data_IF_517856612010
#
_entry.id   IF_517856612010
#
_cell.length_a   1.000
_cell.length_b   1.000
_cell.length_c   1.000
_cell.angle_alpha   90.00
_cell.angle_beta   90.00
_cell.angle_gamma   90.00
#
_symmetry.space_group_name_H-M   'P 1'
#
loop_
_entity.id
_entity.type
_entity.pdbx_description
1 polymer ?
#
# COMPACT_ATOMS: atom_id res chain seq x y z
N UNK A 1 19.00 -12.20 -36.62
CA UNK A 1 18.06 -13.19 -36.57
C UNK A 1 17.08 -12.94 -35.09
N UNK A 2 15.98 -12.81 -34.92
CA UNK A 2 14.76 -12.67 -34.40
C UNK A 2 15.01 -13.47 -33.09
N UNK A 3 15.11 -12.48 -31.97
CA UNK A 3 14.86 -13.16 -30.40
C UNK A 3 13.49 -12.58 -30.49
N UNK A 4 12.55 -13.53 -30.04
CA UNK A 4 11.67 -13.12 -29.43
C UNK A 4 11.13 -12.23 -28.41
N UNK A 5 9.96 -11.65 -28.51
CA UNK A 5 9.49 -11.14 -27.08
C UNK A 5 9.08 -12.06 -26.09
N UNK A 6 10.31 -12.74 -25.46
CA UNK A 6 9.29 -13.01 -23.82
C UNK A 6 8.30 -12.30 -23.64
N UNK A 7 6.90 -12.41 -23.97
CA UNK A 7 5.22 -12.41 -23.41
C UNK A 7 5.79 -12.80 -21.79
N UNK A 8 6.12 -11.20 -21.02
CA UNK A 8 5.40 -11.20 -19.82
C UNK A 8 4.30 -11.81 -19.39
N UNK A 9 3.98 -12.65 -19.47
CA UNK A 9 2.52 -13.24 -18.93
C UNK A 9 2.51 -12.74 -18.07
N UNK A 10 1.49 -11.37 -18.02
CA UNK A 10 0.96 -10.73 -16.44
C UNK A 10 0.06 -11.59 -15.91
N UNK A 11 1.30 -12.00 -14.92
CA UNK A 11 0.62 -13.38 -13.86
C UNK A 11 -0.96 -12.53 -13.54
N UNK A 12 -1.90 -13.46 -14.66
CA UNK A 12 -3.46 -12.78 -13.90
C UNK A 12 -3.26 -13.61 -12.63
N UNK A 13 -2.93 -12.37 -11.28
CA UNK A 13 -3.24 -12.50 -9.95
C UNK A 13 -4.51 -12.46 -9.70
N UNK A 14 -5.27 -13.76 -10.27
CA UNK A 14 -6.64 -13.61 -9.68
C UNK A 14 -6.40 -13.83 -8.16
N UNK A 15 -6.76 -12.43 -7.58
CA UNK A 15 -7.59 -12.12 -6.19
C UNK A 15 -8.70 -13.17 -6.30
N UNK A 16 -8.58 -14.20 -6.56
CA UNK A 16 -8.81 -15.66 -5.73
C UNK A 16 -7.87 -15.23 -4.55
N UNK A 17 -8.07 -14.26 -3.29
CA UNK A 17 -7.18 -14.86 -1.94
C UNK A 17 -7.32 -16.39 -1.79
N UNK A 18 -6.01 -17.11 -1.91
CA UNK A 18 -6.51 -17.89 -1.91
C UNK A 18 -6.72 -18.35 -0.48
N UNK A 19 -8.30 -18.31 0.16
CA UNK A 19 -8.36 -18.56 1.44
C UNK A 19 -7.97 -20.20 1.58
N UNK A 20 -6.78 -20.07 2.03
CA UNK A 20 -5.94 -21.83 2.28
C UNK A 20 -6.84 -21.82 4.01
N UNK A 21 -7.98 -22.99 3.47
CA UNK A 21 -8.81 -23.69 4.51
C UNK A 21 -8.08 -24.45 5.31
N UNK A 22 -6.90 -23.93 6.42
CA UNK A 22 -6.73 -24.85 7.46
C UNK A 22 -8.01 -24.71 8.31
N UNK A 23 -9.34 -24.29 7.84
CA UNK A 23 -10.49 -24.95 9.02
C UNK A 23 -10.64 -26.68 8.38
N UNK A 24 -9.58 -27.15 9.76
CA UNK A 24 -9.56 -28.51 10.08
C UNK A 24 -11.24 -28.74 9.69
N UNK A 25 -11.90 -29.76 9.26
CA UNK A 25 -13.13 -29.78 8.70
C UNK A 25 -13.11 -30.88 9.97
N UNK A 26 -13.80 -30.19 11.08
CA UNK A 26 -14.33 -30.80 12.46
C UNK A 26 -15.62 -31.19 12.00
N UNK A 27 -15.69 -32.36 12.40
CA UNK A 27 -17.40 -33.09 12.03
C UNK A 27 -18.22 -31.88 13.46
N UNK A 28 -19.18 -32.04 12.72
CA UNK A 28 -20.42 -31.84 13.32
C UNK A 28 -20.72 -32.50 14.78
N UNK A 29 -20.42 -31.45 15.92
CA UNK A 29 -20.59 -32.13 17.47
C UNK A 29 -19.45 -31.78 18.24
N UNK A 30 -18.21 -31.34 18.04
CA UNK A 30 -17.20 -30.65 19.05
C UNK A 30 -17.19 -28.81 18.87
N UNK A 31 -17.18 -28.66 20.12
CA UNK A 31 -16.69 -27.68 20.60
C UNK A 31 -15.48 -27.15 19.67
N UNK A 32 -14.94 -26.03 19.52
CA UNK A 32 -13.61 -25.86 18.75
C UNK A 32 -13.02 -25.40 20.40
N UNK A 33 -12.00 -26.39 20.94
CA UNK A 33 -11.69 -26.22 22.08
C UNK A 33 -10.30 -24.96 21.92
N UNK A 34 -9.44 -25.10 21.00
CA UNK A 34 -8.55 -23.80 20.50
C UNK A 34 -8.65 -24.04 19.09
N UNK A 35 -7.94 -22.65 19.05
CA UNK A 35 -7.44 -21.51 17.61
C UNK A 35 -6.00 -21.04 17.89
N UNK A 36 -5.55 -21.41 15.87
CA UNK A 36 -4.47 -21.40 16.20
C UNK A 36 -4.23 -19.42 16.24
N UNK A 37 -3.47 -18.77 16.67
CA UNK A 37 -3.14 -17.57 16.69
C UNK A 37 -1.43 -17.01 15.87
N UNK A 38 -1.34 -16.35 15.87
CA UNK A 38 0.02 -15.99 15.87
C UNK A 38 0.29 -14.71 16.63
N UNK A 39 2.09 -14.91 17.77
CA UNK A 39 1.60 -13.79 18.50
C UNK A 39 3.61 -13.74 18.02
N UNK A 40 3.83 -12.40 18.62
CA UNK A 40 4.96 -11.95 18.32
C UNK A 40 5.68 -10.36 17.59
N UNK A 41 6.76 -10.10 17.31
CA UNK A 41 7.09 -8.97 16.48
C UNK A 41 7.54 -8.87 15.09
N UNK A 42 6.65 -8.02 14.39
CA UNK A 42 7.18 -8.23 12.82
C UNK A 42 7.73 -6.48 12.65
N UNK A 43 9.36 -6.49 11.99
CA UNK A 43 9.32 -5.39 11.66
C UNK A 43 9.63 -5.62 10.20
N UNK A 44 9.17 -4.33 9.57
CA UNK A 44 8.35 -4.17 8.27
C UNK A 44 9.45 -2.99 7.78
N UNK A 45 10.34 -2.96 6.73
CA UNK A 45 10.77 -2.01 5.75
C UNK A 45 9.40 -0.73 5.52
N UNK A 46 9.91 0.33 5.50
CA UNK A 46 9.04 1.38 4.93
C UNK A 46 8.27 0.95 3.77
N UNK A 47 8.82 0.25 3.06
CA UNK A 47 9.00 -0.29 1.58
C UNK A 47 8.65 -1.56 1.67
N UNK A 48 7.95 -1.98 2.58
CA UNK A 48 6.97 -3.19 2.32
C UNK A 48 8.01 -4.28 2.91
N UNK A 49 9.14 -4.69 2.91
CA UNK A 49 9.83 -5.93 3.16
C UNK A 49 9.83 -5.54 4.60
N UNK A 50 9.69 -7.59 4.65
CA UNK A 50 10.21 -8.21 6.17
C UNK A 50 11.44 -8.01 6.39
N UNK A 51 11.75 -7.23 7.11
CA UNK A 51 13.65 -7.26 8.17
C UNK A 51 13.41 -8.07 9.34
N UNK A 52 12.74 -8.62 9.78
CA UNK A 52 13.06 -9.55 11.08
C UNK A 52 11.69 -10.25 11.14
N UNK A 53 10.96 -11.29 12.08
CA UNK A 53 9.93 -12.22 12.03
C UNK A 53 10.25 -12.69 13.03
N UNK A 54 9.51 -12.30 14.47
CA UNK A 54 10.00 -13.24 15.42
C UNK A 54 8.48 -14.14 15.83
N UNK A 55 7.66 -14.28 14.90
CA UNK A 55 6.79 -14.70 15.10
C UNK A 55 6.33 -15.83 15.36
N UNK A 56 5.44 -16.57 15.90
CA UNK A 56 5.13 -18.10 16.41
C UNK A 56 3.99 -18.18 16.49
N UNK A 57 3.47 -19.54 15.53
CA UNK A 57 2.08 -20.00 16.04
C UNK A 57 1.71 -20.66 16.95
N UNK A 58 1.13 -20.76 18.02
CA UNK A 58 0.47 -20.72 19.44
C UNK A 58 -1.27 -21.38 19.37
N UNK A 59 -1.40 -22.80 19.83
CA UNK A 59 -2.77 -22.80 20.40
C UNK A 59 -2.95 -22.42 21.45
N UNK A 60 -4.50 -21.83 21.14
CA UNK A 60 -5.29 -20.96 22.05
C UNK A 60 -6.22 -20.70 22.77
N UNK A 61 -7.31 -21.02 24.04
CA UNK A 61 -8.66 -20.76 23.79
C UNK A 61 -9.04 -20.21 23.31
N UNK A 62 -10.50 -19.99 22.63
CA UNK A 62 -11.10 -18.91 22.06
C UNK A 62 -11.45 -17.45 22.55
N UNK A 63 -11.60 -17.70 24.09
CA UNK A 63 -11.61 -16.31 24.57
C UNK A 63 -10.29 -15.47 25.01
N UNK A 64 -8.65 -16.31 24.98
CA UNK A 64 -8.14 -15.86 24.69
C UNK A 64 -7.14 -15.48 23.42
N UNK A 65 -7.63 -15.08 22.85
CA UNK A 65 -7.10 -14.68 20.99
C UNK A 65 -6.79 -13.42 21.38
N UNK A 66 -7.78 -12.52 21.86
CA UNK A 66 -7.24 -10.88 22.38
C UNK A 66 -6.47 -10.52 22.77
N UNK A 67 -5.50 -11.49 23.92
CA UNK A 67 -4.74 -11.19 24.53
C UNK A 67 -3.36 -11.45 23.35
N UNK A 68 -3.05 -12.19 22.14
CA UNK A 68 -2.13 -12.40 21.06
C UNK A 68 -1.92 -11.66 20.00
N UNK A 69 -1.48 -11.69 19.28
CA UNK A 69 -0.78 -11.25 17.96
C UNK A 69 -0.11 -10.48 17.68
N UNK A 70 0.13 -10.28 16.45
CA UNK A 70 0.99 -9.84 15.65
C UNK A 70 1.64 -7.99 15.68
N UNK A 71 2.66 -7.63 16.30
CA UNK A 71 3.01 -6.12 16.66
C UNK A 71 3.31 -6.35 15.60
N UNK A 72 3.70 -4.47 14.67
CA UNK A 72 4.34 -4.39 13.27
C UNK A 72 4.82 -3.18 14.21
N UNK A 73 6.54 -3.20 13.75
CA UNK A 73 7.05 -1.89 13.79
C UNK A 73 7.75 -1.35 12.38
N UNK A 74 8.01 -0.05 12.39
CA UNK A 74 8.60 0.07 10.61
C UNK A 74 9.58 0.52 10.79
N UNK A 75 10.65 0.42 10.12
CA UNK A 75 12.20 0.92 10.20
C UNK A 75 12.55 1.11 8.36
N UNK A 76 13.61 1.84 8.02
CA UNK A 76 13.77 1.87 7.03
C UNK A 76 15.24 0.75 6.67
N UNK A 77 15.02 -0.24 5.93
CA UNK A 77 16.12 -1.35 6.17
C UNK A 77 17.64 -0.68 5.29
N UNK A 78 18.52 -1.28 5.72
CA UNK A 78 19.59 -1.38 5.15
C UNK A 78 19.87 -1.16 3.61
N UNK A 79 19.25 -1.73 2.76
CA UNK A 79 19.44 -2.38 1.34
C UNK A 79 18.61 -0.50 0.97
N UNK A 80 17.39 0.09 1.23
CA UNK A 80 16.58 1.04 0.78
C UNK A 80 17.36 2.72 1.45
N UNK A 81 18.27 2.38 2.58
CA UNK A 81 19.23 3.06 2.96
C UNK A 81 20.13 3.52 2.05
N UNK A 82 20.94 2.42 1.45
CA UNK A 82 21.66 2.38 0.28
C UNK A 82 21.05 2.97 -0.54
N UNK A 83 20.00 2.29 -1.19
CA UNK A 83 19.51 3.02 -2.55
C UNK A 83 18.82 4.74 -2.37
N UNK A 84 18.16 5.13 -1.35
CA UNK A 84 18.39 6.63 -1.35
C UNK A 84 19.59 7.33 -1.54
N UNK A 85 21.14 7.11 -0.81
CA UNK A 85 21.73 7.68 -0.51
C UNK A 85 22.16 8.10 -1.83
N UNK A 86 22.37 6.23 -2.96
CA UNK A 86 23.29 6.59 -3.99
C UNK A 86 22.45 7.64 -4.93
N UNK A 87 20.72 7.52 -4.58
CA UNK A 87 19.91 8.08 -5.30
C UNK A 87 20.14 9.81 -5.11
N UNK A 88 20.34 10.12 -4.42
CA UNK A 88 20.51 11.57 -3.27
C UNK A 88 22.24 12.15 -4.05
N UNK A 89 23.02 11.01 -4.29
CA UNK A 89 24.69 11.38 -4.36
C UNK A 89 24.28 11.47 -6.07
N UNK A 90 23.38 10.91 -6.64
CA UNK A 90 23.50 11.20 -8.05
C UNK A 90 22.86 12.64 -8.81
N UNK A 91 21.71 12.79 -7.74
CA UNK A 91 21.27 13.76 -7.64
C UNK A 91 22.16 15.20 -7.78
N UNK A 92 22.99 15.31 -6.30
CA UNK A 92 23.93 15.88 -6.46
C UNK A 92 25.24 16.17 -7.46
N UNK A 93 25.69 15.11 -8.04
CA UNK A 93 26.06 15.14 -9.52
C UNK A 93 25.38 16.03 -10.43
N UNK A 94 24.41 15.05 -10.68
CA UNK A 94 23.46 16.56 -11.32
C UNK A 94 23.59 17.78 -11.46
N UNK A 95 23.33 17.96 -10.55
CA UNK A 95 23.55 19.52 -9.85
C UNK A 95 24.63 19.88 -10.40
N UNK A 96 25.48 19.84 -10.09
CA UNK A 96 27.07 20.03 -9.84
C UNK A 96 27.42 19.80 -11.83
N UNK A 97 26.40 19.01 -12.52
CA UNK A 97 27.23 19.02 -13.94
C UNK A 97 28.30 17.96 -14.25
N UNK A 98 28.56 16.97 -13.05
CA UNK A 98 29.45 16.03 -13.22
C UNK A 98 28.74 14.65 -13.59
N UNK A 99 28.39 14.51 -14.62
CA UNK A 99 27.64 13.58 -15.21
C UNK A 99 28.58 11.98 -15.15
N UNK A 100 29.40 12.28 -14.75
CA UNK A 100 30.23 10.92 -14.78
C UNK A 100 30.17 10.70 -13.26
N UNK A 101 30.14 11.11 -12.69
CA UNK A 101 29.89 10.15 -11.19
C UNK A 101 28.62 10.48 -11.06
N UNK A 102 27.30 10.82 -11.35
CA UNK A 102 26.54 10.50 -11.61
C UNK A 102 25.62 9.48 -12.40
N UNK A 103 26.59 9.24 -12.99
CA UNK A 103 26.00 7.71 -14.30
C UNK A 103 26.92 6.77 -13.35
N UNK A 104 27.64 6.71 -12.05
CA UNK A 104 27.88 5.92 -11.59
C UNK A 104 27.24 5.34 -10.39
N UNK A 105 26.31 6.70 -9.64
CA UNK A 105 25.33 6.52 -8.47
C UNK A 105 24.85 5.68 -8.77
N UNK A 106 23.76 6.12 -10.12
CA UNK A 106 22.47 5.59 -10.98
C UNK A 106 23.16 4.20 -11.42
N UNK A 107 23.78 3.80 -12.05
CA UNK A 107 24.25 2.51 -12.60
C UNK A 107 24.29 1.28 -10.98
N UNK A 108 24.83 1.99 -10.55
CA UNK A 108 25.21 0.87 -9.00
C UNK A 108 23.90 0.86 -7.99
N UNK A 109 22.43 1.80 -8.03
CA UNK A 109 21.74 2.16 -7.85
C UNK A 109 20.91 1.01 -8.49
N UNK A 110 20.90 1.19 -10.16
CA UNK A 110 19.90 0.42 -10.90
C UNK A 110 20.16 -1.29 -11.02
N UNK A 111 21.59 -1.65 -10.10
CA UNK A 111 22.12 -3.12 -9.98
C UNK A 111 21.31 -3.36 -8.64
N UNK A 112 21.18 -2.60 -7.48
CA UNK A 112 20.46 -2.86 -6.81
C UNK A 112 19.06 -3.17 -6.34
N UNK A 113 18.58 -2.02 -7.69
CA UNK A 113 17.08 -2.25 -7.48
C UNK A 113 16.86 -1.80 -9.25
N UNK A 114 16.89 -2.73 -9.92
CA UNK A 114 16.67 -2.56 -11.51
C UNK A 114 14.81 -1.97 -11.63
N UNK A 115 14.57 -2.01 -10.92
CA UNK A 115 13.29 -1.71 -11.64
C UNK A 115 12.54 0.26 -11.05
N UNK A 116 14.01 0.74 -10.39
CA UNK A 116 13.86 1.79 -10.36
C UNK A 116 13.77 2.86 -11.35
N UNK A 117 12.47 3.48 -11.74
CA UNK A 117 12.48 3.80 -13.39
C UNK A 117 12.95 5.24 -13.67
N UNK A 118 12.96 5.95 -12.29
CA UNK A 118 13.44 7.41 -12.34
C UNK A 118 15.39 7.44 -12.63
N UNK A 119 15.96 6.63 -11.79
CA UNK A 119 17.12 6.52 -11.80
C UNK A 119 17.44 5.64 -13.62
N UNK A 120 16.58 5.08 -13.63
CA UNK A 120 16.63 4.33 -15.36
C UNK A 120 16.39 5.59 -16.18
N UNK A 121 15.85 6.47 -16.17
CA UNK A 121 15.46 7.23 -17.25
C UNK A 121 17.03 8.49 -17.30
N UNK A 122 16.84 8.99 -15.81
CA UNK A 122 18.13 9.88 -15.56
C UNK A 122 19.57 9.22 -16.32
N UNK A 123 19.69 8.08 -16.42
CA UNK A 123 21.01 7.12 -16.99
C UNK A 123 20.50 7.34 -18.43
N UNK A 124 19.28 6.56 -18.78
CA UNK A 124 19.35 6.63 -20.34
C UNK A 124 19.38 8.61 -20.73
N UNK A 125 19.52 9.24 -20.17
CA UNK A 125 19.68 11.17 -20.69
C UNK A 125 21.12 10.94 -20.67
N UNK A 126 21.86 10.59 -19.40
CA UNK A 126 23.39 10.56 -19.26
C UNK A 126 23.88 10.18 -20.92
N UNK A 127 23.37 8.81 -20.92
CA UNK A 127 23.81 8.01 -21.52
C UNK A 127 23.86 8.42 -23.21
N UNK A 128 22.75 9.59 -23.65
CA UNK A 128 22.49 10.16 -24.22
C UNK A 128 23.20 11.56 -24.91
N UNK A 129 23.94 11.97 -23.46
CA UNK A 129 24.83 12.96 -23.51
C UNK A 129 23.93 14.46 -23.28
N UNK A 130 22.61 14.55 -22.84
CA UNK A 130 22.01 15.14 -21.91
C UNK A 130 22.18 15.19 -20.12
N UNK A 131 22.22 16.41 -20.10
CA UNK A 131 21.84 16.57 -18.25
C UNK A 131 20.74 16.35 -18.12
N UNK A 132 19.84 15.36 -17.44
CA UNK A 132 18.96 15.19 -16.88
C UNK A 132 18.32 16.31 -15.86
N UNK A 133 17.06 16.62 -15.68
CA UNK A 133 16.72 17.35 -14.58
C UNK A 133 16.56 16.44 -13.38
N UNK A 134 17.25 18.12 -12.60
CA UNK A 134 17.23 17.40 -11.14
C UNK A 134 15.70 17.07 -10.77
N UNK A 135 15.78 16.16 -10.03
CA UNK A 135 14.37 15.56 -8.84
C UNK A 135 14.86 16.38 -7.60
N UNK A 136 14.48 17.62 -7.83
CA UNK A 136 14.37 18.22 -6.25
C UNK A 136 13.42 17.65 -5.26
N UNK A 137 12.84 16.70 -5.10
CA UNK A 137 12.57 15.94 -3.88
C UNK A 137 11.88 16.41 -2.94
N UNK A 138 10.92 17.40 -2.97
CA UNK A 138 10.37 17.87 -2.12
C UNK A 138 9.47 16.68 -1.17
N UNK A 139 10.44 16.31 0.00
CA UNK A 139 9.97 15.47 0.64
C UNK A 139 8.63 16.23 1.37
N UNK A 140 7.70 16.01 1.51
CA UNK A 140 6.92 16.55 1.91
C UNK A 140 6.99 15.85 3.24
N UNK A 141 7.51 16.82 4.47
CA UNK A 141 7.52 16.58 5.58
C UNK A 141 6.55 17.29 6.26
N UNK A 142 5.05 16.93 5.49
CA UNK A 142 4.58 17.77 6.28
C UNK A 142 3.55 16.74 7.94
N UNK A 143 4.74 16.37 9.01
CA UNK A 143 4.72 16.26 10.41
C UNK A 143 3.72 17.90 10.74
N UNK A 144 3.23 17.56 11.09
CA UNK A 144 2.32 18.90 11.54
C UNK A 144 2.73 19.78 12.56
N UNK A 145 3.13 20.60 12.39
CA UNK A 145 3.20 21.85 12.44
C UNK A 145 2.12 22.76 13.13
N UNK A 146 1.56 22.70 13.86
CA UNK A 146 0.95 24.10 14.67
C UNK A 146 1.82 25.28 15.34
N UNK A 147 1.76 26.53 14.26
CA UNK A 147 2.08 26.96 14.40
C UNK A 147 2.02 28.71 14.24
N UNK A 148 0.71 28.86 14.30
CA UNK A 148 0.33 30.50 13.99
C UNK A 148 1.04 31.73 14.47
N UNK A 149 0.64 32.73 13.57
CA UNK A 149 1.01 34.08 13.93
C UNK A 149 0.54 35.01 13.02
N UNK A 150 -0.31 35.68 12.93
CA UNK A 150 -0.73 37.46 12.10
C UNK A 150 0.19 37.60 10.93
N UNK A 151 -1.38 37.81 9.76
CA UNK A 151 -2.23 39.49 10.79
C UNK A 151 -2.00 40.86 10.25
N UNK A 152 -1.75 41.03 8.96
CA UNK A 152 -1.52 42.62 8.29
C UNK A 152 -1.30 42.66 7.06
N UNK A 153 -2.35 43.61 6.53
CA UNK A 153 -2.35 43.72 5.33
C UNK A 153 -1.44 45.05 4.53
N UNK A 154 -1.62 46.33 3.63
CA UNK A 154 -0.78 45.64 2.44
C UNK A 154 -0.19 46.78 2.44
N UNK A 155 0.78 47.59 0.76
CA UNK A 155 0.75 48.30 0.36
C UNK A 155 1.69 48.07 -1.19
N UNK A 156 0.78 48.92 -2.28
CA UNK A 156 0.88 48.68 -4.03
C UNK A 156 2.15 50.14 -4.10
N UNK A 157 2.64 49.51 -5.21
CA UNK A 157 2.84 50.53 -6.76
C UNK A 157 3.56 50.14 -7.55
N UNK A 158 2.96 50.04 -8.97
CA UNK A 158 3.08 48.95 -10.57
C UNK A 158 4.36 49.50 -11.26
N UNK A 159 4.95 48.40 -11.99
CA UNK A 159 5.77 48.79 -12.98
C UNK A 159 5.89 47.07 -13.61
N UNK A 160 5.12 47.29 -15.26
CA UNK A 160 5.58 46.16 -15.88
C UNK A 160 6.57 46.51 -16.98
N UNK A 161 7.03 45.58 -17.76
CA UNK A 161 6.73 44.20 -18.03
C UNK A 161 8.47 43.17 -18.29
N UNK A 162 8.07 42.07 -17.73
CA UNK A 162 9.18 41.01 -18.06
C UNK A 162 8.14 39.46 -18.00
N UNK A 163 8.37 39.14 -19.33
CA UNK A 163 7.42 37.88 -18.83
C UNK A 163 8.35 36.10 -18.41
N UNK A 164 8.32 36.08 -17.59
CA UNK A 164 8.77 34.22 -17.59
C UNK A 164 7.90 33.42 -16.98
N UNK A 165 7.38 32.22 -17.44
CA UNK A 165 7.31 31.27 -16.82
C UNK A 165 5.39 30.69 -16.77
N UNK A 166 4.95 30.49 -18.00
CA UNK A 166 3.64 29.50 -17.85
C UNK A 166 4.50 28.28 -17.41
N UNK A 167 3.94 28.04 -15.92
CA UNK A 167 4.09 26.79 -15.01
C UNK A 167 2.46 26.13 -15.61
N UNK A 168 2.78 25.51 -16.84
CA UNK A 168 1.71 24.55 -16.82
C UNK A 168 2.56 23.40 -16.16
N UNK A 169 2.18 23.24 -14.20
CA UNK A 169 2.36 21.83 -14.52
C UNK A 169 1.20 21.04 -14.65
N UNK A 170 1.20 20.03 -15.66
CA UNK A 170 0.20 19.38 -16.58
C UNK A 170 -0.26 18.36 -14.87
N UNK A 171 -1.48 18.74 -14.61
CA UNK A 171 -2.13 17.62 -14.00
C UNK A 171 -2.19 16.09 -14.36
N UNK A 172 -1.31 15.30 -13.70
CA UNK A 172 -0.60 14.10 -14.11
C UNK A 172 0.56 13.17 -14.07
N UNK A 173 1.27 14.38 -13.14
CA UNK A 173 2.79 13.73 -13.22
C UNK A 173 3.75 13.75 -11.51
N UNK A 174 2.15 13.55 -10.79
CA UNK A 174 3.10 13.23 -9.20
C UNK A 174 2.43 12.06 -8.86
N UNK A 175 3.32 11.11 -9.93
CA UNK A 175 3.53 9.13 -9.87
C UNK A 175 4.69 9.22 -8.01
N UNK A 176 4.23 8.34 -7.49
CA UNK A 176 5.38 8.41 -6.42
C UNK A 176 6.43 7.82 -7.29
N UNK A 177 7.60 8.69 -6.94
CA UNK A 177 8.94 8.46 -7.72
C UNK A 177 9.87 8.16 -6.25
N UNK A 178 10.24 7.03 -6.58
CA UNK A 178 10.95 6.34 -5.19
C UNK A 178 10.25 4.96 -4.31
N UNK A 179 10.90 4.63 -3.66
CA UNK A 179 10.53 3.38 -3.28
C UNK A 179 8.82 2.71 -2.74
N UNK A 180 8.34 1.99 -3.05
CA UNK A 180 6.77 1.64 -2.48
C UNK A 180 6.18 2.34 -1.49
N UNK A 181 4.63 2.86 -1.98
CA UNK A 181 4.12 3.52 -0.97
C UNK A 181 4.21 2.79 0.79
N UNK A 182 3.85 3.45 2.02
CA UNK A 182 4.22 2.96 2.70
C UNK A 182 2.80 2.31 2.98
N UNK A 183 2.67 1.23 2.76
CA UNK A 183 1.26 -0.01 2.46
C UNK A 183 0.81 -0.45 4.33
N UNK A 184 1.98 -0.77 4.79
CA UNK A 184 1.55 -0.48 6.46
C UNK A 184 0.56 0.15 7.32
N UNK A 185 0.96 0.86 6.61
CA UNK A 185 -0.30 2.71 7.00
C UNK A 185 -1.81 1.82 6.77
N UNK A 186 -2.43 0.92 6.13
CA UNK A 186 -3.65 0.27 5.71
C UNK A 186 -4.06 -0.28 6.65
N UNK A 187 -2.99 -1.09 7.45
CA UNK A 187 -2.97 -2.50 7.81
C UNK A 187 -2.33 -2.19 9.50
N UNK A 188 -3.33 -1.64 10.20
CA UNK A 188 -3.42 -1.57 11.78
C UNK A 188 -2.86 -2.79 12.67
N UNK A 189 -1.82 -3.28 13.74
CA UNK A 189 -2.23 -4.40 14.17
C UNK A 189 -3.24 -4.91 15.09
N UNK A 190 -3.86 -3.78 15.26
CA UNK A 190 -5.30 -4.32 16.26
C UNK A 190 -6.30 -3.44 15.50
N UNK A 191 -8.03 -4.17 15.21
CA UNK A 191 -8.74 -3.07 14.75
C UNK A 191 -10.14 -3.44 15.71
N UNK A 192 -11.07 -3.06 16.04
CA UNK A 192 -12.42 -3.01 16.84
C UNK A 192 -12.83 -4.51 16.43
N UNK A 193 -12.82 -5.57 17.46
CA UNK A 193 -13.30 -6.80 17.28
C UNK A 193 -12.48 -7.41 16.18
N UNK A 194 -11.16 -7.13 16.09
CA UNK A 194 -10.06 -8.07 15.48
C UNK A 194 -8.64 -8.01 15.86
N UNK A 195 -7.81 -9.49 15.92
CA UNK A 195 -6.50 -9.13 15.48
C UNK A 195 -5.42 -9.25 14.50
N UNK A 196 -4.69 -8.45 14.64
CA UNK A 196 -3.91 -8.29 12.82
C UNK A 196 -3.10 -9.89 13.07
N UNK A 197 -2.91 -10.68 12.11
CA UNK A 197 -1.80 -12.10 11.92
C UNK A 197 -0.72 -11.05 11.63
N UNK A 198 0.01 -12.14 10.66
CA UNK A 198 1.93 -11.72 10.03
C UNK A 198 0.99 -11.10 8.41
N UNK A 199 1.65 -10.32 8.19
CA UNK A 199 1.56 -9.46 6.82
C UNK A 199 2.09 -10.24 6.15
N UNK A 200 1.62 -10.33 4.86
CA UNK A 200 2.26 -11.28 3.99
C UNK A 200 2.64 -10.09 2.94
N UNK A 201 3.79 -9.41 2.04
CA UNK A 201 4.54 -8.31 2.00
C UNK A 201 4.55 -9.16 0.19
N UNK A 202 4.23 -8.52 -0.71
CA UNK A 202 5.12 -8.36 -2.11
C UNK A 202 5.56 -6.98 -2.34
N UNK A 203 6.40 -6.36 -3.45
CA UNK A 203 6.83 -5.03 -3.83
C UNK A 203 5.72 -4.14 -3.99
N UNK A 204 4.67 -4.66 -4.49
CA UNK A 204 3.22 -3.98 -4.80
C UNK A 204 1.96 -4.17 -4.03
N UNK A 205 2.07 -5.36 -2.94
CA UNK A 205 0.77 -5.42 -2.76
C UNK A 205 1.23 -5.83 -0.91
N UNK A 206 0.46 -5.20 -0.21
CA UNK A 206 0.40 -5.99 1.48
C UNK A 206 -0.68 -6.28 1.77
N UNK A 207 -0.70 -7.85 2.10
CA UNK A 207 -1.96 -8.27 2.62
C UNK A 207 -1.68 -8.58 3.94
N UNK A 208 -3.07 -8.29 4.60
CA UNK A 208 -3.03 -8.69 6.75
C UNK A 208 -4.16 -9.58 6.37
N UNK A 209 -3.97 -10.91 7.41
CA UNK A 209 -5.45 -11.27 7.83
C UNK A 209 -5.67 -10.78 8.96
N UNK A 210 -6.84 -10.85 9.76
CA UNK A 210 -7.16 -10.70 10.66
C UNK A 210 -8.29 -11.32 11.50
N UNK A 211 -8.12 -11.79 12.78
CA UNK A 211 -8.88 -12.83 13.64
C UNK A 211 -10.22 -12.64 14.28
N UNK A 212 -11.05 -12.55 14.27
CA UNK A 212 -12.23 -12.36 15.24
C UNK A 212 -11.57 -12.61 16.74
N UNK A 213 -11.81 -11.45 17.72
CA UNK A 213 -11.47 -11.46 19.04
C UNK A 213 -12.74 -12.30 20.05
N UNK A 214 -13.69 -12.48 19.27
CA UNK A 214 -14.69 -13.32 20.06
C UNK A 214 -15.64 -14.25 18.79
N UNK A 215 -16.25 -15.17 18.77
CA UNK A 215 -16.53 -16.36 17.83
C UNK A 215 -17.99 -15.35 17.42
N UNK A 216 -17.98 -15.18 16.15
CA UNK A 216 -19.09 -14.90 15.49
C UNK A 216 -19.50 -15.14 14.16
N UNK A 217 -20.12 -14.64 13.38
CA UNK A 217 -20.52 -14.90 12.17
C UNK A 217 -19.36 -14.70 10.49
N UNK A 218 -18.72 -13.92 11.55
CA UNK A 218 -17.42 -13.26 10.42
C UNK A 218 -16.18 -14.23 11.03
N UNK A 219 -15.53 -15.36 10.00
CA UNK A 219 -14.60 -15.95 10.44
C UNK A 219 -13.63 -15.87 10.03
N UNK A 220 -13.46 -14.39 9.17
CA UNK A 220 -11.83 -14.24 8.66
C UNK A 220 -12.05 -12.64 7.83
N UNK A 221 -11.16 -12.20 8.53
CA UNK A 221 -11.17 -10.61 7.96
C UNK A 221 -9.77 -10.50 7.18
N UNK A 222 -9.77 -9.78 6.04
CA UNK A 222 -8.06 -9.52 5.52
C UNK A 222 -8.28 -8.26 4.60
N UNK A 223 -7.19 -7.32 5.17
CA UNK A 223 -6.87 -6.25 4.34
C UNK A 223 -6.30 -6.22 3.70
N UNK A 224 -6.36 -5.78 1.87
CA UNK A 224 -5.36 -6.04 1.01
C UNK A 224 -5.29 -4.45 0.18
N UNK A 225 -3.68 -3.98 0.64
CA UNK A 225 -3.46 -2.90 0.00
C UNK A 225 -2.26 -3.24 -1.36
N UNK A 226 -2.90 -2.82 -2.48
CA UNK A 226 -2.36 -2.72 -3.73
C UNK A 226 -1.62 -1.13 -3.85
N UNK A 227 -0.39 -1.05 -4.45
CA UNK A 227 0.21 -0.06 -5.22
C UNK A 227 -0.27 -0.31 -6.84
N UNK A 228 -0.96 0.75 -7.27
CA UNK A 228 -0.67 0.90 -8.99
C UNK A 228 0.14 1.70 -9.00
N UNK A 229 0.82 2.07 -10.52
CA UNK A 229 1.22 3.04 -11.05
C UNK A 229 0.68 4.38 -10.99
N UNK A 230 -0.66 4.56 -11.29
CA UNK A 230 -0.83 6.05 -10.97
C UNK A 230 -2.46 5.84 -10.56
N UNK A 231 -3.21 6.63 -9.82
CA UNK A 231 -5.22 6.70 -9.42
C UNK A 231 -5.66 5.96 -10.44
N UNK A 232 -5.45 5.98 -11.74
CA UNK A 232 -6.32 5.69 -12.63
C UNK A 232 -6.01 4.45 -12.80
N UNK A 233 -5.24 3.57 -12.93
CA UNK A 233 -5.09 2.36 -12.80
C UNK A 233 -5.36 1.70 -12.01
N UNK A 234 -5.28 2.23 -10.11
CA UNK A 234 -5.98 1.81 -8.95
C UNK A 234 -7.68 1.56 -9.12
N UNK A 235 -8.36 2.76 -9.90
CA UNK A 235 -9.76 2.84 -10.38
C UNK A 235 -10.10 2.08 -11.11
N UNK A 236 -9.20 1.83 -12.18
CA UNK A 236 -9.94 0.40 -13.18
C UNK A 236 -9.68 -0.65 -12.80
N UNK A 237 -8.72 -0.88 -11.74
CA UNK A 237 -8.69 -2.32 -11.27
C UNK A 237 -9.98 -2.29 -9.81
N UNK A 238 -10.12 -1.32 -9.17
CA UNK A 238 -11.70 -1.28 -8.50
C UNK A 238 -12.76 -1.45 -9.23
N UNK A 239 -12.96 -0.73 -10.69
CA UNK A 239 -13.98 -1.06 -11.67
C UNK A 239 -14.11 -2.92 -12.47
N UNK A 240 -13.23 -2.91 -12.98
CA UNK A 240 -12.89 -4.27 -13.68
C UNK A 240 -12.96 -5.02 -12.93
N UNK A 241 -12.26 -5.17 -11.52
CA UNK A 241 -12.02 -6.21 -10.64
C UNK A 241 -12.67 -6.90 -9.51
N UNK A 242 -12.76 -5.56 -8.45
CA UNK A 242 -13.35 -5.61 -7.40
C UNK A 242 -15.18 -5.58 -7.39
N UNK A 243 -15.90 -4.58 -8.71
CA UNK A 243 -17.05 -4.51 -8.76
C UNK A 243 -17.66 -5.93 -9.33
N UNK A 244 -16.62 -6.37 -10.63
CA UNK A 244 -16.99 -8.18 -11.13
C UNK A 244 -16.97 -8.73 -10.08
N UNK A 245 -16.30 -9.11 -9.44
CA UNK A 245 -15.59 -10.23 -8.03
C UNK A 245 -17.12 -10.02 -7.04
N UNK A 246 -17.93 -8.61 -6.68
CA UNK A 246 -18.64 -8.43 -5.72
C UNK A 246 -20.28 -7.84 -6.28
N UNK A 247 -20.60 -8.58 -7.10
CA UNK A 247 -21.58 -8.29 -7.60
C UNK A 247 -22.85 -7.86 -7.09
N UNK A 248 -23.19 -8.04 -5.87
CA UNK A 248 -24.48 -8.36 -5.19
C UNK A 248 -24.45 -7.28 -4.11
N UNK A 249 -25.68 -6.52 -4.03
CA UNK A 249 -26.17 -5.77 -2.76
C UNK A 249 -24.89 -4.62 -3.32
N UNK A 250 -24.78 -4.30 -4.52
CA UNK A 250 -23.83 -3.50 -4.73
C UNK A 250 -24.25 -1.50 -3.90
N UNK A 251 -23.20 -1.34 -3.66
CA UNK A 251 -23.32 -0.03 -3.54
C UNK A 251 -22.21 0.54 -3.19
N UNK A 252 -22.26 2.41 -3.45
CA UNK A 252 -21.76 3.46 -3.10
C UNK A 252 -21.62 4.03 -1.46
N UNK A 253 -20.56 3.56 -0.67
CA UNK A 253 -20.61 3.83 0.50
C UNK A 253 -19.60 5.26 0.46
N UNK A 254 -19.14 5.70 1.86
CA UNK A 254 -18.49 6.45 2.35
C UNK A 254 -17.16 6.48 3.57
N UNK A 255 -15.61 6.11 3.20
CA UNK A 255 -14.85 5.67 4.14
C UNK A 255 -14.00 7.48 4.19
N UNK A 256 -14.04 7.86 5.95
CA UNK A 256 -13.73 8.99 6.21
C UNK A 256 -13.47 10.11 5.05
N UNK A 257 -14.98 10.31 3.94
CA UNK A 257 -14.95 10.98 3.16
C UNK A 257 -14.77 11.04 1.54
N UNK A 258 -14.30 9.74 1.75
CA UNK A 258 -13.65 9.27 0.09
C UNK A 258 -14.89 8.03 -0.21
N UNK A 259 -14.96 8.17 -1.60
CA UNK A 259 -15.97 6.98 -2.04
C UNK A 259 -15.23 5.85 -2.20
N UNK A 260 -16.23 5.04 -1.77
CA UNK A 260 -15.45 3.57 -1.47
C UNK A 260 -16.97 2.97 -2.31
N UNK A 261 -16.87 1.30 -3.11
CA UNK A 261 -17.52 0.21 -3.62
C UNK A 261 -17.51 -0.65 -1.94
N UNK A 262 -18.97 -1.10 -1.80
CA UNK A 262 -19.18 -2.00 -0.98
C UNK A 262 -19.88 -2.95 -1.95
N UNK A 263 -19.86 -4.27 -1.84
CA UNK A 263 -20.69 -5.58 -2.48
C UNK A 263 -20.21 -6.92 -2.39
N UNK A 264 -21.06 -7.55 -2.58
CA UNK A 264 -21.13 -9.26 -1.86
C UNK A 264 -21.05 -10.27 -3.27
N UNK A 265 -20.52 -11.69 -2.46
CA UNK A 265 -20.75 -12.97 -3.52
C UNK A 265 -20.81 -13.76 -2.38
N UNK A 266 -21.95 -14.33 -2.06
CA UNK A 266 -22.66 -15.58 -1.28
C UNK A 266 -21.86 -14.82 0.00
N UNK A 267 -20.80 -15.91 0.58
CA UNK A 267 -21.12 -15.64 2.21
C UNK A 267 -19.40 -14.57 2.20
N UNK A 268 -19.29 -14.04 1.02
CA UNK A 268 -17.75 -13.08 0.80
C UNK A 268 -18.49 -11.72 0.79
N UNK A 269 -17.85 -10.72 1.55
CA UNK A 269 -18.09 -8.87 1.14
C UNK A 269 -16.85 -8.69 1.20
N UNK A 270 -17.07 -7.58 0.23
CA UNK A 270 -15.82 -6.50 0.80
C UNK A 270 -16.09 -4.85 0.51
N UNK A 271 -15.30 -4.16 1.16
CA UNK A 271 -15.27 -2.31 1.11
C UNK A 271 -14.09 -2.49 0.31
N UNK A 272 -13.71 -1.37 -0.63
CA UNK A 272 -12.91 -1.44 -1.33
C UNK A 272 -12.95 0.26 -1.85
N UNK A 273 -11.53 1.04 -1.68
CA UNK A 273 -12.10 2.30 -1.84
C UNK A 273 -10.58 2.70 -2.73
N UNK A 274 -10.35 3.70 -3.69
CA UNK A 274 -8.75 4.28 -3.78
C UNK A 274 -8.46 5.51 -3.37
N UNK A 275 -6.96 5.84 -2.95
CA UNK A 275 -6.70 6.76 -2.15
C UNK A 275 -5.37 6.84 -2.52
N UNK A 276 -4.89 7.76 -3.86
CA UNK A 276 -4.17 8.03 -4.51
C UNK A 276 -4.19 6.97 -5.66
N UNK A 277 -2.92 6.34 -5.90
CA UNK A 277 -2.60 5.17 -6.57
C UNK A 277 -2.43 3.82 -5.60
N UNK A 278 -2.88 3.96 -4.60
CA UNK A 278 -3.28 2.50 -3.60
C UNK A 278 -4.72 2.56 -3.76
N UNK A 279 -5.23 0.77 -4.65
CA UNK A 279 -6.40 0.34 -3.96
C UNK A 279 -6.18 -0.33 -2.34
N UNK A 280 -7.24 0.22 -1.42
CA UNK A 280 -7.43 -0.46 0.07
C UNK A 280 -9.05 -1.81 -0.47
N UNK A 281 -8.54 -2.64 -0.32
CA UNK A 281 -9.47 -3.78 -0.07
C UNK A 281 -10.02 -4.57 1.94
N UNK A 282 -10.51 -4.46 1.89
CA UNK A 282 -11.16 -4.71 3.32
C UNK A 282 -12.38 -5.94 2.86
N UNK A 283 -11.98 -7.18 3.12
CA UNK A 283 -13.16 -8.39 2.39
C UNK A 283 -13.15 -9.18 4.27
N UNK A 284 -14.66 -9.77 4.01
CA UNK A 284 -14.60 -10.72 5.31
C UNK A 284 -15.49 -12.03 4.71
N UNK A 285 -15.00 -12.85 4.97
CA UNK A 285 -15.63 -14.10 4.82
C UNK A 285 -16.36 -14.70 5.98
N UNK A 286 -18.03 -15.11 5.91
CA UNK A 286 -18.65 -15.32 6.60
C UNK A 286 -19.27 -16.66 7.04
N UNK A 287 -20.19 -17.31 7.88
CA UNK A 287 -20.74 -18.73 7.89
C UNK A 287 -22.32 -18.43 7.57
N UNK A 288 -22.67 -17.61 7.33
CA UNK A 288 -24.10 -17.22 6.94
C UNK A 288 -24.73 -17.20 5.90
N UNK A 289 -23.65 -17.29 5.03
CA UNK A 289 -24.35 -17.09 3.36
C UNK A 289 -24.42 -15.94 2.66
N UNK A 290 -24.93 -15.15 3.51
CA UNK A 290 -25.05 -13.97 3.31
C UNK A 290 -24.30 -12.88 3.77
N UNK A 291 -23.46 -12.42 2.71
CA UNK A 291 -22.34 -11.78 3.14
C UNK A 291 -22.63 -10.22 3.04
N UNK A 292 -23.74 -9.58 2.67
CA UNK A 292 -24.19 -8.49 2.44
C UNK A 292 -24.64 -8.35 3.67
N UNK A 293 -25.23 -8.92 4.80
CA UNK A 293 -25.46 -8.60 6.00
C UNK A 293 -24.44 -7.65 6.67
N UNK A 294 -22.80 -8.35 6.44
CA UNK A 294 -21.43 -7.33 6.56
C UNK A 294 -21.19 -6.00 6.52
N UNK A 295 -22.45 -4.95 5.54
CA UNK A 295 -21.50 -4.19 5.24
C UNK A 295 -21.58 -3.15 5.98
N UNK A 296 -21.85 -2.75 7.48
CA UNK A 296 -22.02 -1.68 8.41
C UNK A 296 -20.66 -2.49 8.81
N UNK A 297 -20.31 -3.25 9.24
CA UNK A 297 -19.04 -3.59 9.96
C UNK A 297 -17.99 -3.65 9.53
N UNK A 298 -17.76 -3.42 7.95
CA UNK A 298 -17.17 -3.80 6.77
C UNK A 298 -16.37 -2.15 6.55
N UNK A 299 -17.38 -1.29 6.81
CA UNK A 299 -17.60 0.24 6.32
C UNK A 299 -16.87 0.24 8.18
N UNK A 300 -17.16 -0.18 9.35
CA UNK A 300 -16.78 0.30 10.23
C UNK A 300 -14.75 0.25 10.44
N UNK A 301 -14.50 -1.16 10.13
CA UNK A 301 -13.37 -1.90 9.80
C UNK A 301 -12.35 -1.00 8.67
N UNK A 302 -13.01 -0.57 7.31
CA UNK A 302 -12.09 0.33 6.35
C UNK A 302 -12.14 1.49 7.05
N UNK A 303 -12.62 1.87 8.03
CA UNK A 303 -12.65 3.31 8.23
C UNK A 303 -11.87 3.69 9.26
N UNK A 304 -11.19 2.75 10.17
CA UNK A 304 -10.34 2.38 11.36
C UNK A 304 -8.96 2.42 10.49
N UNK A 305 -8.74 1.50 9.54
CA UNK A 305 -8.06 1.17 8.85
C UNK A 305 -7.33 2.11 8.01
N UNK A 306 -7.94 2.91 7.27
CA UNK A 306 -8.09 4.41 6.52
C UNK A 306 -7.07 5.40 7.23
N UNK A 307 -5.44 5.52 6.82
CA UNK A 307 -4.63 6.29 7.21
C UNK A 307 -5.55 8.41 7.36
#
# INVERSE_FOLDING_TARGET
MIFGGQHMKVLKSLLAVGLALSLAVGASGCKREKVVVQDGEVVICTYGEIVSDTTEEIEVSPKDVGNYGVKTSTIKCDLHSKLEDLYADAQKHIEKGDLEAARASLSELLKLDPTYRRARAQLTDIEAGKKPTIDSGTASSDAGGVGGTTGGTPGSTPGTPGTPGTNSGTPGDENPTGPSMNLISYMPDRISGFIGQLPIADAFVLTRDYLPVVPGKITKLVIVAEQFKDNAMAQERLDTTIKTSYPSDAATVQINGRQAYFGARGSVSAVAYVDGAILVVVEAGSTSGDGAAFKTTLIGVASESAP
#
